data_IF_871919523624
#
_entry.id   IF_871919523624
#
_cell.length_a   1.000
_cell.length_b   1.000
_cell.length_c   1.000
_cell.angle_alpha   90.00
_cell.angle_beta   90.00
_cell.angle_gamma   90.00
#
_symmetry.space_group_name_H-M   'P 1'
#
loop_
_entity.id
_entity.type
_entity.pdbx_description
1 polymer ?
#
# COMPACT_ATOMS: atom_id res chain seq x y z
N UNK A 1 -49.00 24.00 -12.29
CA UNK A 1 -48.14 22.37 -12.27
C UNK A 1 -46.34 23.34 -12.78
N UNK A 2 -45.98 23.85 -11.04
CA UNK A 2 -44.38 23.68 -11.50
C UNK A 2 -43.91 23.55 -10.11
N UNK A 3 -43.36 22.35 -10.45
CA UNK A 3 -42.12 22.16 -9.57
C UNK A 3 -41.21 21.25 -10.04
N UNK A 4 -39.99 21.05 -9.38
CA UNK A 4 -38.40 20.54 -10.05
C UNK A 4 -37.77 21.34 -10.83
N UNK A 5 -37.25 21.92 -10.05
CA UNK A 5 -35.54 23.12 -10.04
C UNK A 5 -34.73 22.89 -9.31
N UNK A 6 -34.68 22.29 -7.99
CA UNK A 6 -33.87 22.29 -7.49
C UNK A 6 -33.33 20.67 -6.60
N UNK A 7 -32.63 20.01 -7.59
CA UNK A 7 -31.96 18.83 -6.80
C UNK A 7 -30.20 19.01 -7.89
N UNK A 8 -29.70 19.61 -7.89
CA UNK A 8 -28.16 19.66 -8.69
C UNK A 8 -26.91 20.04 -7.89
N UNK A 9 -27.13 19.97 -6.42
CA UNK A 9 -26.19 20.42 -6.33
C UNK A 9 -25.81 20.00 -4.37
N UNK A 10 -25.78 18.45 -4.15
CA UNK A 10 -25.15 17.61 -3.42
C UNK A 10 -24.06 16.66 -3.61
N UNK A 11 -23.41 17.01 -4.51
CA UNK A 11 -22.14 15.97 -4.83
C UNK A 11 -20.71 17.36 -4.75
N UNK A 12 -21.10 17.89 -3.69
CA UNK A 12 -19.37 19.18 -3.30
C UNK A 12 -19.15 18.65 -1.75
N UNK A 13 -18.27 17.24 -1.83
CA UNK A 13 -17.86 16.91 -0.21
C UNK A 13 -17.70 15.65 -0.65
N UNK A 14 -16.11 15.63 -0.20
CA UNK A 14 -15.46 14.49 -0.13
C UNK A 14 -14.59 14.19 -1.84
N UNK A 15 -13.67 14.71 -2.14
CA UNK A 15 -12.36 14.39 -2.47
C UNK A 15 -11.45 15.40 -3.16
N UNK A 16 -10.76 16.37 -2.61
CA UNK A 16 -9.71 16.66 -3.36
C UNK A 16 -8.10 16.59 -2.42
N UNK A 17 -7.94 16.29 -1.46
CA UNK A 17 -6.89 16.52 -1.03
C UNK A 17 -5.80 15.04 -1.52
N UNK A 18 -6.59 13.93 -1.94
CA UNK A 18 -5.37 12.92 -3.06
C UNK A 18 -5.55 13.63 -4.09
N UNK A 19 -6.66 14.05 -4.94
CA UNK A 19 -6.27 14.50 -6.19
C UNK A 19 -5.07 15.54 -6.25
N UNK A 20 -5.27 16.89 -5.09
CA UNK A 20 -3.99 17.26 -5.16
C UNK A 20 -2.59 16.89 -4.73
N UNK A 21 -2.60 15.43 -3.85
CA UNK A 21 -1.39 15.03 -4.02
C UNK A 21 -0.94 14.27 -5.21
N UNK A 22 -2.00 13.64 -5.94
CA UNK A 22 -1.58 13.21 -7.22
C UNK A 22 -0.84 13.91 -8.06
N UNK A 23 -1.30 15.16 -7.81
CA UNK A 23 -1.01 16.10 -9.48
C UNK A 23 0.31 16.73 -9.47
N UNK A 24 1.08 16.65 -8.81
CA UNK A 24 2.92 16.97 -8.32
C UNK A 24 3.58 16.24 -8.55
N UNK A 25 2.72 14.54 -8.28
CA UNK A 25 3.54 13.20 -8.61
C UNK A 25 4.18 13.14 -9.92
N UNK A 26 4.98 11.87 -10.37
CA UNK A 26 5.55 11.55 -11.24
C UNK A 26 4.41 10.40 -11.87
N UNK A 27 4.60 10.25 -13.20
CA UNK A 27 3.68 8.89 -13.49
C UNK A 27 4.06 7.55 -12.82
N UNK A 28 5.27 7.26 -12.81
CA UNK A 28 5.81 6.25 -11.82
C UNK A 28 5.43 6.47 -10.62
N UNK A 29 5.46 7.27 -9.43
CA UNK A 29 5.19 7.62 -8.27
C UNK A 29 3.86 7.47 -8.13
N UNK A 30 3.32 8.15 -8.61
CA UNK A 30 1.71 7.97 -8.69
C UNK A 30 1.01 6.63 -9.06
N UNK A 31 1.64 5.55 -9.85
CA UNK A 31 1.92 4.46 -10.50
C UNK A 31 1.50 3.83 -9.31
N UNK A 32 3.37 3.71 -7.97
CA UNK A 32 3.38 2.86 -7.10
C UNK A 32 2.10 3.19 -5.98
N UNK A 33 1.98 4.63 -5.86
CA UNK A 33 0.47 4.97 -5.23
C UNK A 33 -0.41 3.89 -5.09
N UNK A 34 -0.85 4.16 -6.80
CA UNK A 34 -2.26 3.39 -6.94
C UNK A 34 -2.27 1.44 -6.38
N UNK A 35 -1.11 1.38 -7.11
CA UNK A 35 -0.53 -0.42 -6.51
C UNK A 35 -0.96 -0.17 -4.82
N UNK A 36 -0.10 0.52 -4.10
CA UNK A 36 -0.25 0.12 -2.77
C UNK A 36 -1.64 0.38 -2.39
N UNK A 37 -2.26 1.67 -2.74
CA UNK A 37 -3.96 1.55 -2.39
C UNK A 37 -4.95 0.47 -2.58
N UNK A 38 -4.31 -0.73 -3.51
CA UNK A 38 -5.11 -1.44 -4.50
C UNK A 38 -4.96 -2.86 -3.48
N UNK A 39 -3.17 -2.96 -2.61
CA UNK A 39 -3.05 -4.04 -1.88
C UNK A 39 -3.47 -3.42 -0.37
N UNK A 40 -3.25 -2.26 -0.33
CA UNK A 40 -3.76 -2.32 1.02
C UNK A 40 -5.41 -2.66 1.28
N UNK A 41 -6.00 -2.11 0.07
CA UNK A 41 -7.49 -2.17 0.34
C UNK A 41 -8.17 -3.96 0.34
N UNK A 42 -6.87 -4.23 -0.49
CA UNK A 42 -7.28 -6.26 -0.98
C UNK A 42 -7.02 -6.67 0.42
N UNK A 43 -6.09 -6.46 1.35
CA UNK A 43 -5.44 -7.29 2.67
C UNK A 43 -6.29 -6.63 3.65
N UNK A 44 -7.00 -5.43 4.11
CA UNK A 44 -8.29 -5.20 4.83
C UNK A 44 -8.68 -5.74 5.50
N UNK A 45 -9.87 -6.43 4.47
CA UNK A 45 -10.40 -8.04 5.63
C UNK A 45 -10.01 -9.00 5.49
N UNK A 46 -8.52 -9.35 5.30
CA UNK A 46 -7.94 -10.48 6.03
C UNK A 46 -7.15 -10.20 7.04
N UNK A 47 -6.56 -8.73 7.27
CA UNK A 47 -6.43 -8.17 8.70
C UNK A 47 -7.38 -7.62 9.89
N UNK A 48 -9.17 -7.36 9.50
CA UNK A 48 -9.65 -6.92 10.14
C UNK A 48 -10.02 -8.87 10.84
N UNK A 49 -10.29 -10.09 10.21
CA UNK A 49 -10.13 -11.21 10.56
C UNK A 49 -9.15 -11.78 11.64
N UNK A 50 -8.06 -11.13 10.99
CA UNK A 50 -6.81 -11.56 11.78
C UNK A 50 -6.65 -10.97 13.28
N UNK A 51 -7.30 -9.17 13.26
CA UNK A 51 -7.10 -9.04 14.49
C UNK A 51 -8.14 -9.39 15.40
N UNK A 52 -9.06 -10.53 15.26
CA UNK A 52 -10.04 -10.84 16.10
C UNK A 52 -9.69 -12.00 16.81
N UNK A 53 -8.48 -12.44 16.32
CA UNK A 53 -7.77 -13.87 16.77
C UNK A 53 -6.75 -13.80 17.98
N UNK A 54 -7.25 -13.83 18.83
CA UNK A 54 -6.46 -13.58 20.41
C UNK A 54 -5.23 -13.48 20.22
N UNK A 55 -3.95 -14.65 19.70
CA UNK A 55 -2.40 -14.86 19.50
C UNK A 55 -2.75 -15.39 17.84
N UNK A 56 -1.90 -14.72 17.42
CA UNK A 56 -1.31 -15.32 15.76
C UNK A 56 -0.54 -15.73 16.15
N UNK A 57 0.47 -17.25 15.49
CA UNK A 57 1.81 -17.49 15.36
C UNK A 57 2.53 -16.64 14.09
N UNK A 58 3.30 -16.54 14.29
CA UNK A 58 4.50 -15.68 13.09
C UNK A 58 4.06 -16.69 11.73
N UNK A 59 4.44 -17.79 11.43
CA UNK A 59 3.60 -18.66 10.33
C UNK A 59 2.85 -17.99 10.26
N UNK A 60 1.46 -18.18 10.93
CA UNK A 60 0.14 -17.42 10.45
C UNK A 60 0.18 -15.57 10.51
N UNK A 61 1.27 -14.75 10.62
CA UNK A 61 1.48 -13.67 10.52
C UNK A 61 1.25 -13.44 9.11
N UNK A 62 3.17 -14.00 8.63
CA UNK A 62 3.57 -14.57 6.89
C UNK A 62 2.58 -15.10 6.21
N UNK A 63 1.91 -15.91 6.40
CA UNK A 63 0.44 -16.32 5.74
C UNK A 63 -0.57 -15.32 5.20
N UNK A 64 -0.84 -14.40 6.24
CA UNK A 64 -1.67 -13.67 5.99
C UNK A 64 -1.48 -12.41 4.86
N UNK A 65 0.42 -12.67 5.37
CA UNK A 65 0.75 -11.12 4.10
C UNK A 65 1.23 -11.68 2.73
N UNK A 66 0.57 -12.81 2.50
CA UNK A 66 0.33 -13.42 0.99
C UNK A 66 -0.85 -13.72 0.53
N UNK A 67 -2.20 -13.31 0.93
CA UNK A 67 -3.30 -13.25 0.47
C UNK A 67 -3.92 -12.67 -0.46
N UNK A 68 -2.94 -11.65 -0.83
CA UNK A 68 -3.41 -11.20 -1.50
C UNK A 68 -2.38 -11.28 -2.92
N UNK A 69 -1.90 -12.09 -3.66
CA UNK A 69 -1.04 -12.43 -4.67
C UNK A 69 -1.07 -11.74 -5.63
N UNK A 70 -1.78 -11.08 -6.31
CA UNK A 70 -1.99 -10.24 -7.36
C UNK A 70 -1.75 -8.86 -7.16
N UNK A 71 -2.21 -8.52 -6.31
CA UNK A 71 -1.79 -7.22 -5.64
C UNK A 71 -0.29 -7.01 -4.95
N UNK A 72 0.06 -7.88 -4.45
CA UNK A 72 1.28 -8.16 -3.83
C UNK A 72 2.44 -8.43 -5.04
N UNK A 73 2.27 -8.65 -5.81
CA UNK A 73 3.00 -8.69 -7.55
C UNK A 73 3.22 -7.27 -8.11
N UNK A 74 1.97 -6.50 -7.96
CA UNK A 74 1.49 -5.28 -8.47
C UNK A 74 2.19 -4.42 -7.70
N UNK A 75 1.97 -4.48 -6.54
CA UNK A 75 3.03 -3.02 -6.06
C UNK A 75 4.17 -3.68 -5.99
N UNK A 76 4.74 -4.70 -5.56
CA UNK A 76 5.91 -4.63 -5.81
C UNK A 76 6.74 -4.46 -7.06
N UNK A 77 6.22 -4.66 -8.33
CA UNK A 77 6.38 -4.42 -9.94
C UNK A 77 6.39 -3.22 -9.83
N UNK A 78 5.47 -2.19 -9.47
CA UNK A 78 5.65 -0.48 -9.46
C UNK A 78 6.12 0.30 -8.39
N UNK A 79 6.44 -0.31 -7.23
CA UNK A 79 7.81 0.10 -6.63
C UNK A 79 9.51 -0.03 -6.94
N UNK A 80 9.57 -1.40 -7.88
CA UNK A 80 10.46 -1.17 -8.22
C UNK A 80 10.90 -0.51 -9.67
N UNK A 81 9.97 -0.11 -10.02
CA UNK A 81 10.10 1.01 -11.39
C UNK A 81 10.23 2.67 -10.61
N UNK A 82 9.72 2.97 -9.64
CA UNK A 82 9.46 4.15 -8.74
C UNK A 82 10.72 4.88 -8.94
N UNK A 83 11.43 5.78 -9.80
CA UNK A 83 12.58 6.75 -9.74
C UNK A 83 13.58 6.80 -8.37
N UNK A 84 14.48 6.69 -8.19
CA UNK A 84 15.40 7.27 -7.03
C UNK A 84 15.15 8.48 -6.67
N UNK A 85 14.79 9.54 -7.32
CA UNK A 85 14.48 10.84 -6.95
C UNK A 85 12.57 11.20 -6.51
N UNK A 86 12.00 9.76 -6.72
CA UNK A 86 11.03 10.07 -6.11
C UNK A 86 11.16 9.49 -4.92
N UNK A 87 12.50 9.09 -3.88
CA UNK A 87 12.34 8.61 -2.32
C UNK A 87 12.60 9.98 -1.53
N UNK A 88 11.98 10.18 -1.19
CA UNK A 88 11.92 11.61 -0.24
C UNK A 88 12.93 11.15 0.85
N UNK A 89 14.01 11.64 0.97
CA UNK A 89 15.82 10.81 1.77
C UNK A 89 17.20 10.31 0.53
N UNK A 90 17.67 10.79 1.08
CA UNK A 90 18.83 9.86 0.27
C UNK A 90 18.79 8.43 0.64
N UNK A 91 18.60 7.44 -0.30
CA UNK A 91 18.50 6.21 -0.28
C UNK A 91 20.46 6.20 -0.02
N UNK A 92 20.58 5.17 0.81
CA UNK A 92 22.09 4.86 0.99
C UNK A 92 22.10 4.28 -0.10
N UNK A 93 23.24 4.48 -1.01
CA UNK A 93 24.02 3.27 -1.76
C UNK A 93 23.71 2.06 -1.43
N UNK A 94 23.96 1.45 -0.18
CA UNK A 94 23.81 0.09 0.13
C UNK A 94 22.70 -0.35 0.19
N UNK A 95 21.53 0.56 0.26
CA UNK A 95 20.13 -0.18 -0.16
C UNK A 95 19.31 0.17 -1.50
N UNK A 96 20.53 0.56 -2.16
CA UNK A 96 20.18 0.61 -3.98
C UNK A 96 20.25 -1.19 -4.31
N UNK A 97 19.69 -1.51 -4.74
CA UNK A 97 19.41 -3.11 -5.43
C UNK A 97 19.13 -2.81 -7.03
N UNK A 98 20.57 -2.65 -7.70
CA UNK A 98 20.63 -2.52 -9.22
C UNK A 98 19.65 -3.27 -9.92
N UNK A 99 19.87 -5.20 -9.65
CA UNK A 99 18.99 -5.48 -10.51
C UNK A 99 17.32 -5.53 -9.90
N UNK A 100 16.61 -5.68 -11.30
CA UNK A 100 15.39 -5.15 -11.25
C UNK A 100 14.51 -6.37 -10.77
N UNK A 101 14.83 -7.47 -11.16
CA UNK A 101 13.96 -8.78 -10.16
C UNK A 101 14.43 -8.79 -8.69
N UNK A 102 15.40 -8.54 -8.43
CA UNK A 102 16.12 -8.79 -7.33
C UNK A 102 15.25 -7.66 -6.20
N UNK A 103 14.92 -6.13 -6.58
CA UNK A 103 14.15 -5.27 -6.68
C UNK A 103 12.60 -5.40 -6.23
N UNK A 104 11.92 -6.41 -7.34
CA UNK A 104 10.61 -7.06 -7.25
C UNK A 104 11.06 -7.92 -6.02
N UNK A 105 11.34 -9.15 -5.80
CA UNK A 105 11.59 -10.16 -4.71
C UNK A 105 12.08 -9.47 -3.36
N UNK A 106 12.70 -8.25 -3.54
CA UNK A 106 12.67 -7.33 -2.06
C UNK A 106 11.91 -6.62 -2.12
N UNK A 107 10.75 -6.01 -2.63
CA UNK A 107 9.78 -5.42 -2.04
C UNK A 107 8.55 -6.03 -2.02
N UNK A 108 8.53 -7.32 -3.24
CA UNK A 108 7.49 -8.16 -2.46
C UNK A 108 7.52 -8.57 -1.22
N UNK A 109 8.47 -8.95 -0.88
CA UNK A 109 8.89 -9.50 0.84
C UNK A 109 8.57 -8.54 1.61
N UNK A 110 9.04 -7.55 1.67
CA UNK A 110 8.66 -6.21 2.46
C UNK A 110 6.98 -5.76 2.33
N UNK A 111 6.35 -5.90 1.53
CA UNK A 111 5.10 -5.88 1.45
C UNK A 111 4.35 -6.91 2.16
N UNK A 112 4.53 -7.87 1.75
CA UNK A 112 4.06 -9.38 2.57
C UNK A 112 4.29 -8.77 4.02
N UNK A 113 5.73 -8.42 4.58
CA UNK A 113 5.87 -7.83 5.81
C UNK A 113 5.06 -6.77 6.35
N UNK A 114 4.42 -6.29 5.84
CA UNK A 114 4.27 -4.67 6.10
C UNK A 114 3.18 -4.69 7.56
N UNK A 115 1.96 -5.54 7.24
CA UNK A 115 1.32 -6.19 8.50
C UNK A 115 1.87 -6.27 9.67
N UNK A 116 3.04 -7.02 9.74
CA UNK A 116 3.49 -8.22 11.01
C UNK A 116 3.57 -7.43 12.01
N UNK A 117 4.11 -6.05 12.37
CA UNK A 117 3.92 -5.18 13.75
C UNK A 117 2.50 -5.09 14.19
N UNK A 118 1.49 -4.99 13.53
CA UNK A 118 0.03 -4.68 14.27
C UNK A 118 -0.75 -6.52 14.45
N UNK A 119 0.32 -7.25 13.66
CA UNK A 119 -0.79 -8.30 13.91
C UNK A 119 0.00 -9.21 15.02
N UNK A 120 1.44 -9.34 15.66
CA UNK A 120 2.14 -9.85 16.06
C UNK A 120 1.76 -9.58 17.75
N UNK A 121 1.85 -10.42 18.36
CA UNK A 121 1.56 -10.36 20.08
C UNK A 121 2.10 -9.37 20.76
N UNK A 122 3.93 -9.25 20.31
CA UNK A 122 4.64 -8.40 20.88
C UNK A 122 4.77 -6.86 20.02
N UNK A 123 3.96 -6.34 19.39
CA UNK A 123 4.07 -5.34 18.64
C UNK A 123 5.34 -5.12 17.75
N UNK A 124 5.55 -4.03 17.33
CA UNK A 124 6.98 -3.95 16.10
C UNK A 124 8.01 -3.71 17.75
N UNK A 125 8.99 -4.56 17.24
CA UNK A 125 10.36 -4.06 17.78
C UNK A 125 10.81 -2.59 17.54
N UNK A 126 10.63 -1.69 18.84
CA UNK A 126 11.48 -0.48 18.51
C UNK A 126 12.89 -0.69 18.23
N UNK A 127 13.38 -0.39 17.37
CA UNK A 127 15.15 -0.88 16.89
C UNK A 127 15.36 0.69 17.58
#
# INVERSE_FOLDING_TARGET
MKRVLALCLLVAGCSDGEAEMFADMSPPERASYGAIKAFDRCMEPHIEAAKLQKKLSDQQVDEIGLKCPKELEQVAQAMAKRPLSSFHGSISRDEWISDFDKRVAHYRTSFAGSFGCELRSGGCPVL
#
